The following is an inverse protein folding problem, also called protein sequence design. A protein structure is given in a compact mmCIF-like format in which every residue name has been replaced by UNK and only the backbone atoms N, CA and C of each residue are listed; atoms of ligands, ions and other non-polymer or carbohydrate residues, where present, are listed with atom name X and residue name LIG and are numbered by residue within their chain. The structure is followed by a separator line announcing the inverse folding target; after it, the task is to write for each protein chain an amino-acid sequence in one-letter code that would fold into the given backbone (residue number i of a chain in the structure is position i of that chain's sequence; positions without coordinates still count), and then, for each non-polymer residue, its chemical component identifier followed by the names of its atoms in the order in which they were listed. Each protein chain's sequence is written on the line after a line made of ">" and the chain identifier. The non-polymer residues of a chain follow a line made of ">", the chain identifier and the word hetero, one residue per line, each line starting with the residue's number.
data_IF_640399779600
#
_entry.id   IF_640399779600
#
_cell.length_a   1.000
_cell.length_b   1.000
_cell.length_c   1.000
_cell.angle_alpha   90.00
_cell.angle_beta   90.00
_cell.angle_gamma   90.00
#
_symmetry.space_group_name_H-M   'P 1'
#
loop_
_entity.id
_entity.type
_entity.pdbx_description
1 polymer ?
#
# COMPACT_ATOMS: atom_id res chain seq x y z
N UNK A 1 -22.78 10.06 -4.40
CA UNK A 1 -23.53 9.90 -5.59
C UNK A 1 -24.20 11.07 -5.37
N UNK A 2 -25.02 11.71 -6.69
CA UNK A 2 -26.60 12.31 -6.69
C UNK A 2 -27.71 10.80 -6.34
N UNK A 3 -28.25 10.15 -7.17
CA UNK A 3 -28.48 9.06 -6.70
C UNK A 3 -29.26 8.15 -4.99
N UNK A 4 -28.10 8.22 -4.56
CA UNK A 4 -27.54 7.50 -3.29
C UNK A 4 -28.57 8.46 -2.22
N UNK A 5 -27.89 10.13 -2.33
CA UNK A 5 -28.42 10.71 -1.50
C UNK A 5 -30.02 11.19 -1.39
N UNK A 6 -30.47 11.00 -3.04
CA UNK A 6 -32.18 10.99 -3.01
C UNK A 6 -32.34 10.07 -2.35
N UNK A 7 -31.82 8.73 -2.71
CA UNK A 7 -32.59 7.44 -1.73
C UNK A 7 -32.53 7.38 -0.15
N UNK A 8 -31.04 8.21 -0.21
CA UNK A 8 -31.39 8.01 1.79
C UNK A 8 -32.39 9.47 2.15
N UNK A 9 -32.86 10.46 1.31
CA UNK A 9 -34.13 11.17 1.44
C UNK A 9 -35.01 10.65 1.93
N UNK A 10 -35.25 9.88 0.99
CA UNK A 10 -36.35 8.65 0.85
C UNK A 10 -36.65 7.62 1.96
N UNK A 11 -35.91 7.15 2.77
CA UNK A 11 -35.78 5.99 3.47
C UNK A 11 -35.96 6.57 4.68
N UNK A 12 -34.95 8.00 5.19
CA UNK A 12 -34.60 8.65 6.46
C UNK A 12 -35.50 9.19 6.68
N UNK A 13 -35.68 10.29 6.15
CA UNK A 13 -36.79 11.27 5.88
C UNK A 13 -35.84 12.71 6.50
N UNK A 14 -34.93 12.09 6.72
CA UNK A 14 -33.62 13.43 7.01
C UNK A 14 -33.17 14.20 5.41
N UNK A 15 -33.22 15.71 5.45
CA UNK A 15 -32.06 16.00 3.95
C UNK A 15 -30.81 15.41 4.46
N UNK A 16 -30.66 15.07 3.28
CA UNK A 16 -29.37 14.61 2.94
C UNK A 16 -27.72 15.62 3.08
N UNK A 17 -27.48 15.12 3.77
CA UNK A 17 -26.43 16.32 4.20
C UNK A 17 -25.58 16.71 2.24
N UNK A 18 -25.17 17.73 2.82
CA UNK A 18 -24.40 18.24 1.58
C UNK A 18 -22.89 17.35 1.24
N UNK A 19 -23.32 16.34 0.46
CA UNK A 19 -21.33 15.26 0.35
C UNK A 19 -20.47 16.08 0.46
N UNK A 20 -20.43 17.19 -0.75
CA UNK A 20 -19.18 17.97 -0.71
C UNK A 20 -18.84 18.62 0.73
N UNK A 21 -19.70 18.98 1.76
CA UNK A 21 -19.83 19.48 3.07
C UNK A 21 -18.75 18.47 3.61
N UNK A 22 -19.64 16.92 3.40
CA UNK A 22 -19.05 15.95 4.06
C UNK A 22 -17.86 15.36 3.78
N UNK A 23 -16.95 15.76 2.49
CA UNK A 23 -15.86 15.16 1.85
C UNK A 23 -15.05 16.40 3.00
N UNK A 24 -16.04 17.86 2.23
CA UNK A 24 -14.66 18.72 2.54
C UNK A 24 -13.95 18.52 4.88
N UNK A 25 -15.32 17.92 5.68
CA UNK A 25 -14.91 17.99 6.54
C UNK A 25 -14.20 16.89 7.42
N UNK A 26 -14.17 15.14 6.12
CA UNK A 26 -13.50 14.43 6.08
C UNK A 26 -11.93 14.71 6.07
N UNK A 27 -11.83 15.36 5.00
CA UNK A 27 -10.44 15.95 4.31
C UNK A 27 -9.88 16.89 6.08
N UNK A 28 -10.24 17.99 6.12
CA UNK A 28 -9.83 18.85 7.29
C UNK A 28 -10.06 17.91 9.06
N UNK A 29 -10.30 16.72 9.24
CA UNK A 29 -10.24 16.17 10.57
C UNK A 29 -9.47 15.04 9.96
N UNK A 30 -8.96 14.80 9.04
CA UNK A 30 -8.25 13.36 8.43
C UNK A 30 -8.70 12.61 8.83
N UNK A 31 -10.67 12.38 8.45
CA UNK A 31 -11.04 11.26 8.24
C UNK A 31 -10.63 10.60 6.74
N UNK A 32 -10.46 9.30 6.76
CA UNK A 32 -10.59 8.37 5.74
C UNK A 32 -11.72 8.12 5.08
N UNK A 33 -12.42 8.35 4.13
CA UNK A 33 -13.64 7.73 3.04
C UNK A 33 -12.83 6.26 2.32
N UNK A 34 -13.80 5.67 2.85
CA UNK A 34 -14.28 4.59 1.60
C UNK A 34 -15.34 4.38 0.74
N UNK A 35 -14.85 4.23 -0.42
CA UNK A 35 -16.27 4.49 -1.39
C UNK A 35 -16.71 2.86 -1.69
N UNK A 36 -16.08 1.97 -1.01
CA UNK A 36 -16.87 0.55 -1.01
C UNK A 36 -16.76 -0.03 0.23
N UNK A 37 -17.59 -0.70 0.45
CA UNK A 37 -17.60 -1.88 1.32
C UNK A 37 -16.31 -2.58 1.75
N UNK A 38 -15.97 -2.66 0.47
CA UNK A 38 -14.28 -4.11 0.72
C UNK A 38 -13.05 -2.89 0.87
N UNK A 39 -13.32 -1.66 0.31
CA UNK A 39 -12.02 -0.39 0.63
C UNK A 39 -12.53 -0.35 2.13
N UNK A 40 -13.85 -0.03 2.50
CA UNK A 40 -14.04 -0.22 4.62
C UNK A 40 -13.14 -1.04 5.09
N UNK A 41 -13.34 -2.56 4.67
CA UNK A 41 -13.13 -3.61 5.58
C UNK A 41 -11.75 -3.73 4.99
N UNK A 42 -10.61 -3.43 4.05
CA UNK A 42 -9.32 -3.42 3.65
C UNK A 42 -8.47 -2.74 4.61
N UNK A 43 -9.29 -1.20 5.02
CA UNK A 43 -8.68 -0.01 5.67
C UNK A 43 -9.01 -0.68 7.45
N UNK A 44 -9.74 -0.98 7.77
CA UNK A 44 -10.27 -1.76 8.71
C UNK A 44 -8.69 -2.71 9.34
N UNK A 45 -8.56 -3.66 8.43
CA UNK A 45 -7.91 -4.54 8.66
C UNK A 45 -6.25 -4.33 8.58
N UNK A 46 -6.01 -3.10 8.21
CA UNK A 46 -4.57 -2.22 7.97
C UNK A 46 -4.12 -1.82 8.87
N UNK A 47 -5.20 -0.88 9.27
CA UNK A 47 -5.30 -0.07 10.64
C UNK A 47 -4.94 -1.01 11.83
N UNK A 48 -6.09 -2.13 11.67
CA UNK A 48 -5.87 -2.92 12.96
C UNK A 48 -4.20 -3.76 12.79
N UNK A 49 -3.61 -3.80 12.08
CA UNK A 49 -2.18 -4.28 12.13
C UNK A 49 -0.97 -3.20 12.24
N UNK A 50 -1.66 -2.35 12.53
CA UNK A 50 -0.49 -0.87 12.39
C UNK A 50 -0.52 -0.31 13.93
N UNK A 51 -1.61 -0.76 14.07
CA UNK A 51 -1.77 -0.54 15.94
C UNK A 51 -0.67 -0.50 16.39
N UNK A 52 0.24 1.12 17.06
CA UNK A 52 1.27 1.30 17.73
C UNK A 52 2.48 1.56 17.01
N UNK A 53 1.72 0.64 15.45
CA UNK A 53 3.33 0.85 14.26
C UNK A 53 3.09 1.93 13.48
N UNK A 54 3.28 3.59 13.94
CA UNK A 54 3.49 4.43 12.41
C UNK A 54 4.48 4.37 11.90
N UNK A 55 3.73 4.47 10.73
CA UNK A 55 4.85 4.39 9.09
C UNK A 55 4.90 5.85 8.94
N UNK A 56 6.16 6.38 9.03
CA UNK A 56 6.67 7.27 9.19
C UNK A 56 7.04 8.01 8.16
N UNK A 57 6.45 7.68 6.66
CA UNK A 57 7.00 8.66 5.74
C UNK A 57 5.98 7.32 4.57
N UNK A 58 6.48 7.94 3.10
CA UNK A 58 6.19 7.86 1.98
C UNK A 58 6.64 6.89 1.23
N UNK A 59 7.76 6.50 1.43
CA UNK A 59 8.77 5.96 0.52
C UNK A 59 8.26 4.22 0.95
N UNK A 60 8.06 3.83 -0.22
CA UNK A 60 7.45 2.12 -0.30
C UNK A 60 8.43 1.27 -1.12
N UNK A 61 8.73 0.32 -0.04
CA UNK A 61 9.44 -1.27 -0.97
C UNK A 61 8.15 -2.26 -1.44
N UNK A 62 7.97 -2.20 -2.80
CA UNK A 62 7.09 -3.24 -3.32
C UNK A 62 8.05 -5.16 -3.46
N UNK A 63 7.21 -5.77 -2.93
CA UNK A 63 8.33 -7.01 -3.44
C UNK A 63 7.08 -8.08 -3.86
N UNK A 64 7.42 -8.62 -4.99
CA UNK A 64 6.58 -9.60 -5.80
C UNK A 64 7.18 -11.17 -6.23
N UNK A 65 6.78 -11.84 -6.69
CA UNK A 65 7.03 -13.10 -7.37
C UNK A 65 6.85 -13.12 -8.58
N UNK A 66 5.76 -11.92 -8.87
CA UNK A 66 4.72 -11.99 -9.91
C UNK A 66 5.53 -10.42 -10.87
N UNK A 67 5.77 -9.88 -11.87
CA UNK A 67 6.78 -8.86 -12.20
C UNK A 67 5.58 -7.79 -12.65
N UNK A 68 4.46 -8.87 -13.20
CA UNK A 68 2.83 -7.52 -13.45
C UNK A 68 1.82 -7.27 -12.60
N UNK A 69 2.49 -8.07 -11.69
CA UNK A 69 1.35 -7.53 -10.18
C UNK A 69 2.32 -6.25 -9.81
N UNK A 70 3.57 -6.05 -9.28
CA UNK A 70 4.36 -5.26 -8.92
C UNK A 70 4.45 -4.18 -9.59
N UNK A 71 4.73 -3.81 -11.08
CA UNK A 71 4.26 -3.04 -11.69
C UNK A 71 3.10 -1.95 -11.81
N UNK A 72 1.94 -2.83 -11.01
CA UNK A 72 0.82 -2.33 -11.15
C UNK A 72 0.61 -1.98 -9.91
N UNK A 73 1.22 -2.67 -8.80
CA UNK A 73 1.36 -1.87 -7.44
C UNK A 73 2.11 -0.45 -7.42
N UNK A 74 3.14 -0.67 -7.81
CA UNK A 74 4.14 0.70 -8.36
C UNK A 74 3.65 1.71 -8.93
N UNK A 75 2.50 1.51 -9.76
CA UNK A 75 1.72 2.29 -10.62
C UNK A 75 0.50 2.99 -9.42
N UNK A 76 -0.19 2.17 -9.18
CA UNK A 76 -1.15 2.36 -7.97
C UNK A 76 -0.31 3.32 -6.96
N UNK A 77 0.79 3.35 -5.97
CA UNK A 77 1.29 3.39 -4.86
C UNK A 77 1.74 5.57 -5.74
N UNK A 78 2.28 5.29 -6.36
CA UNK A 78 2.39 6.45 -6.91
C UNK A 78 1.04 7.68 -7.49
N UNK A 79 -0.03 6.57 -7.93
CA UNK A 79 -1.49 7.30 -8.17
C UNK A 79 -2.26 8.05 -6.98
N UNK A 80 -1.85 7.02 -5.32
CA UNK A 80 -2.27 7.48 -4.10
C UNK A 80 -1.28 8.45 -3.55
N UNK A 81 0.31 9.08 -4.34
CA UNK A 81 1.33 9.68 -3.56
C UNK A 81 1.90 9.10 -2.69
N UNK A 82 2.32 7.93 -2.76
CA UNK A 82 3.43 6.96 -2.22
C UNK A 82 4.75 7.76 -3.49
N UNK A 83 5.93 7.05 -2.69
CA UNK A 83 6.92 6.87 -3.90
C UNK A 83 7.50 5.85 -3.64
N UNK A 84 8.04 5.21 -4.88
CA UNK A 84 8.81 4.22 -4.78
C UNK A 84 9.91 4.25 -4.24
N UNK A 85 10.45 3.73 -3.41
CA UNK A 85 11.94 4.05 -2.78
C UNK A 85 13.05 3.42 -3.45
N UNK A 86 14.21 3.95 -3.18
CA UNK A 86 15.37 3.95 -4.14
C UNK A 86 16.12 3.26 -3.22
N UNK A 87 16.65 1.94 -3.15
CA UNK A 87 17.24 1.40 -2.21
C UNK A 87 19.06 1.63 -2.34
N UNK A 88 19.44 1.76 -1.20
CA UNK A 88 20.44 1.49 -0.70
C UNK A 88 21.74 0.89 -1.15
N UNK A 89 22.75 0.97 -2.22
CA UNK A 89 23.50 0.17 -2.72
C UNK A 89 23.74 -1.45 -1.44
N UNK A 90 23.68 -1.37 -0.46
CA UNK A 90 23.82 -2.21 0.26
C UNK A 90 22.67 -3.03 0.35
N UNK A 91 21.51 -2.64 0.23
CA UNK A 91 20.31 -3.59 0.39
C UNK A 91 20.48 -3.99 -0.80
N UNK A 92 20.46 -3.38 -2.35
CA UNK A 92 20.50 -4.32 -3.64
C UNK A 92 21.31 -5.23 -3.23
N UNK A 93 22.47 -5.27 -3.05
CA UNK A 93 23.71 -5.86 -2.65
C UNK A 93 23.18 -7.72 -1.56
N UNK A 94 22.48 -7.30 -0.67
CA UNK A 94 22.26 -8.10 -0.01
C UNK A 94 20.84 -9.27 -0.43
N UNK A 95 20.20 -8.29 -1.15
CA UNK A 95 18.84 -9.43 -2.10
C UNK A 95 19.05 -9.92 -3.03
N UNK A 96 20.01 -9.46 -3.90
CA UNK A 96 20.88 -10.02 -4.63
C UNK A 96 21.58 -11.20 -3.93
N UNK A 97 22.35 -10.95 -2.75
CA UNK A 97 22.44 -12.61 -2.10
C UNK A 97 21.65 -13.31 -2.02
N UNK A 98 20.54 -13.03 -1.45
CA UNK A 98 19.36 -13.80 -0.96
C UNK A 98 18.85 -14.82 -2.21
N UNK A 99 18.91 -14.06 -3.67
CA UNK A 99 18.63 -14.31 -4.64
C UNK A 99 19.75 -15.21 -5.68
N UNK A 100 20.68 -15.58 -4.80
CA UNK A 100 22.04 -16.27 -5.61
C UNK A 100 22.94 -15.52 -6.97
N UNK A 101 22.46 -13.97 -6.93
CA UNK A 101 23.06 -13.34 -8.13
C UNK A 101 21.83 -13.49 -8.78
N UNK A 102 20.31 -14.16 -8.71
CA UNK A 102 19.32 -14.29 -10.09
C UNK A 102 18.86 -12.42 -10.24
N UNK A 103 18.65 -11.84 -9.30
CA UNK A 103 17.98 -10.35 -8.87
C UNK A 103 19.31 -9.37 -9.04
N UNK A 104 19.13 -8.55 -9.48
CA UNK A 104 19.28 -6.80 -9.70
C UNK A 104 18.15 -6.28 -9.19
N UNK A 105 18.02 -5.87 -7.73
CA UNK A 105 16.92 -5.35 -6.89
C UNK A 105 16.53 -4.31 -7.25
N UNK A 106 15.80 -3.68 -7.84
CA UNK A 106 15.04 -2.57 -7.87
C UNK A 106 13.39 -2.65 -7.19
N UNK A 107 12.97 -1.29 -7.51
CA UNK A 107 11.62 -1.57 -6.84
C UNK A 107 10.35 -0.92 -8.11
N UNK A 108 9.80 -1.92 -8.66
CA UNK A 108 9.35 -3.26 -7.90
C UNK A 108 10.71 -4.08 -7.65
N UNK A 109 10.54 -5.14 -6.55
CA UNK A 109 11.85 -6.03 -6.22
C UNK A 109 11.00 -7.43 -7.48
N UNK A 110 11.30 -7.86 -7.95
CA UNK A 110 10.48 -9.67 -8.40
C UNK A 110 11.57 -10.57 -7.82
N UNK A 111 11.28 -10.90 -6.95
CA UNK A 111 12.21 -12.05 -6.21
C UNK A 111 12.35 -13.36 -7.25
N UNK A 112 11.48 -13.43 -8.73
CA UNK A 112 11.49 -14.73 -9.25
C UNK A 112 10.31 -15.87 -9.10
N UNK A 113 10.09 -16.34 -10.08
CA UNK A 113 9.58 -17.94 -9.61
C UNK A 113 10.09 -18.97 -9.01
N UNK A 114 9.65 -19.90 -7.88
CA UNK A 114 10.34 -20.52 -7.06
C UNK A 114 10.98 -20.26 -5.59
N UNK A 115 10.48 -18.82 -5.69
CA UNK A 115 10.77 -18.35 -4.05
C UNK A 115 9.71 -18.79 -2.95
N UNK A 116 10.42 -18.77 -2.00
CA UNK A 116 9.35 -18.97 -0.54
C UNK A 116 8.79 -18.13 0.00
N UNK A 117 8.06 -18.48 1.38
CA UNK A 117 7.34 -17.46 1.71
C UNK A 117 8.74 -17.28 2.89
N UNK A 118 9.50 -17.51 3.18
CA UNK A 118 10.83 -17.28 3.95
C UNK A 118 11.28 -16.25 3.11
N UNK A 119 11.55 -16.55 2.01
CA UNK A 119 12.69 -15.74 0.88
C UNK A 119 11.83 -14.02 1.19
N UNK A 120 10.63 -14.07 1.11
CA UNK A 120 10.02 -12.85 1.20
C UNK A 120 10.13 -12.03 2.10
N UNK A 121 9.79 -12.96 3.36
CA UNK A 121 10.03 -12.79 4.97
C UNK A 121 11.29 -11.79 4.62
N UNK A 122 12.50 -12.49 4.61
CA UNK A 122 13.90 -12.26 4.53
C UNK A 122 14.16 -11.07 3.82
N UNK A 123 13.14 -10.78 2.45
CA UNK A 123 13.75 -9.52 1.67
C UNK A 123 12.83 -8.44 2.46
N UNK A 124 11.92 -8.84 2.91
CA UNK A 124 11.04 -7.41 3.74
C UNK A 124 12.08 -7.30 4.81
N UNK A 125 12.45 -8.21 5.41
CA UNK A 125 13.31 -7.45 6.68
C UNK A 125 14.63 -6.92 5.74
N UNK A 126 15.46 -7.20 5.13
CA UNK A 126 16.20 -6.46 4.38
C UNK A 126 16.05 -5.20 3.97
N UNK A 127 14.84 -5.17 3.10
CA UNK A 127 14.42 -3.69 2.67
C UNK A 127 13.84 -2.64 4.09
N UNK A 128 13.36 -3.11 4.63
CA UNK A 128 12.59 -2.76 6.65
C UNK A 128 14.45 -1.81 7.12
N UNK A 129 15.51 -2.50 6.54
CA UNK A 129 16.69 -2.43 7.13
C UNK A 129 17.28 -0.99 6.42
N UNK A 130 17.08 -0.68 5.67
CA UNK A 130 17.02 0.38 4.32
C UNK A 130 16.80 1.75 4.68
N UNK A 131 17.51 3.25 4.93
CA UNK A 131 16.86 4.00 5.86
C UNK A 131 16.30 5.28 4.09
N UNK A 132 16.12 4.48 3.35
CA UNK A 132 15.24 5.20 2.22
C UNK A 132 13.62 4.20 2.13
N UNK A 133 13.57 3.14 2.96
CA UNK A 133 12.07 2.87 2.92
C UNK A 133 11.92 2.75 4.24
N UNK A 134 10.38 3.49 4.30
CA UNK A 134 9.39 3.93 5.56
C UNK A 134 8.20 2.63 5.59
N UNK A 135 7.92 1.63 4.58
CA UNK A 135 6.95 0.67 4.76
C UNK A 135 7.26 -0.16 3.57
N UNK A 136 7.08 -1.83 4.06
CA UNK A 136 7.01 -2.85 2.22
C UNK A 136 5.93 -3.21 2.13
N UNK A 137 5.89 -3.39 1.14
CA UNK A 137 4.08 -4.64 0.65
C UNK A 137 4.65 -5.39 0.00
N UNK A 138 4.15 -6.30 0.17
CA UNK A 138 3.82 -8.20 -0.11
C UNK A 138 3.01 -8.07 -1.10
N UNK A 139 3.48 -8.85 -2.52
CA UNK A 139 2.61 -9.06 -3.59
C UNK A 139 2.78 -10.57 -3.92
N UNK A 140 2.29 -11.24 -3.70
CA UNK A 140 2.43 -12.84 -4.01
C UNK A 140 1.55 -12.96 -5.15
N UNK A 141 1.79 -13.69 -6.33
CA UNK A 141 1.46 -14.11 -7.04
C UNK A 141 1.08 -15.57 -7.20
#
# INVERSE_FOLDING_TARGET
>A
SRAGGAATVGHTGAIAGDYDVAKAVFKATGLIEAETLQEFADYCKVFSFLTGRPVAGRRIAVVTNAGGLGVLSADTAEKIGLEVAQFEDKTVKAIGKLTGGLVLASNPTDLTAGVTAQDFTRAAALLLEDANVDGVVLIPG
#
